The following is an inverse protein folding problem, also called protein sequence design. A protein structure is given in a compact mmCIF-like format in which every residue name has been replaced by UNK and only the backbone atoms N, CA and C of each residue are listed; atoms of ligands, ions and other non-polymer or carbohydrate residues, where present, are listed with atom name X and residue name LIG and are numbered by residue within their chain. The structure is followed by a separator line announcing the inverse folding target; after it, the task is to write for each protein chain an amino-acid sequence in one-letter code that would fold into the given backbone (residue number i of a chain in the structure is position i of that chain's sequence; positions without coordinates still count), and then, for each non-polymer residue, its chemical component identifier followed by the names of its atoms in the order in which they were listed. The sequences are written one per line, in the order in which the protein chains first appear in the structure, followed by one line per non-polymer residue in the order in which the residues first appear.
data_IF_737121874387
#
_entry.id   IF_737121874387
#
_cell.length_a   1.000
_cell.length_b   1.000
_cell.length_c   1.000
_cell.angle_alpha   90.00
_cell.angle_beta   90.00
_cell.angle_gamma   90.00
#
_symmetry.space_group_name_H-M   'P 1'
#
loop_
_entity.id
_entity.type
_entity.pdbx_description
1 polymer ?
#
# COMPACT_ATOMS: atom_id res chain seq x y z
N UNK A 1 10.82 1.45 -4.96
CA UNK A 1 9.49 1.18 -4.91
C UNK A 1 8.60 -0.15 -5.58
N UNK A 2 8.32 -0.52 -4.65
CA UNK A 2 7.56 -1.66 -5.27
C UNK A 2 6.53 -1.38 -5.52
N UNK A 3 5.69 -1.11 -7.06
CA UNK A 3 4.51 -1.37 -7.90
C UNK A 3 4.19 -2.71 -8.04
N UNK A 4 2.88 -2.51 -8.80
CA UNK A 4 2.15 -4.12 -9.15
C UNK A 4 2.85 -4.64 -10.34
N UNK A 5 3.95 -3.41 -11.15
CA UNK A 5 3.97 -4.02 -12.57
C UNK A 5 5.45 -4.75 -12.70
N UNK A 6 6.22 -3.19 -11.63
CA UNK A 6 7.48 -3.15 -11.71
C UNK A 6 7.97 -2.65 -10.24
N UNK A 7 9.26 -3.32 -10.15
CA UNK A 7 10.12 -2.79 -8.52
C UNK A 7 11.30 -1.89 -9.20
N UNK A 8 11.08 -0.36 -9.00
CA UNK A 8 11.98 0.89 -8.91
C UNK A 8 13.15 0.88 -7.92
N UNK A 9 14.17 1.12 -8.40
CA UNK A 9 15.53 1.04 -7.30
C UNK A 9 16.35 1.86 -7.72
N UNK A 10 16.86 2.92 -7.04
CA UNK A 10 17.88 3.63 -6.98
C UNK A 10 18.34 3.91 -5.86
N UNK A 11 19.73 3.68 -5.77
CA UNK A 11 21.04 4.08 -5.22
C UNK A 11 21.83 5.05 -5.43
N UNK A 12 22.44 5.58 -4.33
CA UNK A 12 23.17 7.09 -3.92
C UNK A 12 24.51 5.91 -3.64
N UNK A 13 25.86 6.08 -3.67
CA UNK A 13 27.45 5.70 -3.27
C UNK A 13 27.93 6.69 -2.45
N UNK A 14 27.18 8.02 -2.52
CA UNK A 14 27.77 9.07 -2.33
C UNK A 14 28.49 10.55 -2.72
N UNK A 15 28.76 9.90 -4.26
CA UNK A 15 29.18 10.26 -5.93
C UNK A 15 28.25 10.41 -6.41
N UNK A 16 27.85 9.21 -6.95
CA UNK A 16 26.88 8.86 -8.33
C UNK A 16 25.09 8.19 -7.89
N UNK A 17 24.20 8.77 -8.36
CA UNK A 17 23.09 7.97 -8.54
C UNK A 17 22.93 6.83 -9.61
N UNK A 18 22.49 5.44 -9.42
CA UNK A 18 22.16 4.30 -10.01
C UNK A 18 20.64 4.00 -9.97
N UNK A 19 20.23 3.62 -11.22
CA UNK A 19 18.65 3.83 -11.05
C UNK A 19 18.85 2.34 -11.79
N UNK A 20 17.64 1.10 -11.23
CA UNK A 20 16.93 0.09 -11.68
C UNK A 20 15.78 -0.04 -11.94
N UNK A 21 15.24 -1.17 -12.52
CA UNK A 21 13.38 -1.11 -13.33
C UNK A 21 13.38 -2.94 -13.01
N UNK A 22 13.25 -3.44 -12.11
CA UNK A 22 12.76 -4.85 -12.55
C UNK A 22 11.43 -5.15 -12.30
N UNK A 23 10.77 -6.38 -13.04
CA UNK A 23 9.56 -6.94 -13.01
C UNK A 23 9.45 -7.09 -11.49
N UNK A 24 8.19 -6.40 -11.40
CA UNK A 24 7.48 -6.91 -10.13
C UNK A 24 7.13 -8.56 -10.08
N UNK A 25 7.26 -9.16 -9.06
CA UNK A 25 7.17 -10.73 -8.78
C UNK A 25 5.88 -11.00 -7.59
N UNK A 26 5.73 -12.34 -7.73
CA UNK A 26 4.56 -12.85 -6.74
C UNK A 26 4.82 -12.33 -5.60
N UNK A 27 6.35 -13.11 -4.94
CA UNK A 27 6.67 -12.82 -4.04
C UNK A 27 7.70 -11.79 -3.80
N UNK A 28 7.38 -10.63 -3.27
CA UNK A 28 7.44 -9.39 -3.59
C UNK A 28 9.34 -9.08 -3.29
N UNK A 29 10.20 -9.85 -2.75
CA UNK A 29 11.22 -9.98 -1.75
C UNK A 29 11.93 -10.09 -3.02
N UNK A 30 11.80 -10.87 -3.95
CA UNK A 30 12.78 -11.30 -5.07
C UNK A 30 12.71 -10.09 -5.94
N UNK A 31 11.91 -9.48 -6.57
CA UNK A 31 11.63 -8.17 -7.17
C UNK A 31 12.69 -7.31 -6.48
N UNK A 32 12.97 -6.82 -5.11
CA UNK A 32 13.24 -5.99 -4.36
C UNK A 32 14.79 -6.61 -4.42
N UNK A 33 15.07 -8.05 -4.22
CA UNK A 33 16.67 -8.15 -4.27
C UNK A 33 17.01 -8.14 -5.67
N UNK A 34 16.33 -8.43 -6.12
CA UNK A 34 17.27 -8.45 -7.71
C UNK A 34 17.38 -6.82 -8.32
N UNK A 35 16.37 -5.85 -7.84
CA UNK A 35 16.25 -4.52 -7.97
C UNK A 35 17.69 -4.29 -7.02
N UNK A 36 17.94 -3.96 -5.84
CA UNK A 36 18.90 -4.23 -5.19
C UNK A 36 20.44 -4.30 -5.84
N UNK A 37 20.42 -5.63 -6.27
CA UNK A 37 21.55 -6.24 -6.68
C UNK A 37 21.93 -5.77 -8.02
N UNK A 38 20.66 -5.39 -8.84
CA UNK A 38 21.38 -5.03 -9.88
C UNK A 38 21.96 -3.37 -10.29
N UNK A 39 22.15 -2.68 -9.21
CA UNK A 39 22.04 -0.91 -8.45
C UNK A 39 23.28 -1.12 -7.31
N UNK A 40 23.09 -1.39 -6.57
CA UNK A 40 24.32 -1.45 -5.39
C UNK A 40 24.83 -2.33 -4.86
N UNK A 41 24.74 -3.87 -5.84
CA UNK A 41 25.57 -5.27 -4.96
C UNK A 41 24.89 -5.87 -4.29
N UNK A 42 25.35 -6.86 -3.43
CA UNK A 42 24.80 -7.53 -2.27
C UNK A 42 24.26 -6.99 -0.84
N UNK A 43 24.86 -5.43 -0.21
CA UNK A 43 24.82 -5.02 0.98
C UNK A 43 25.36 -3.75 0.80
N UNK A 44 23.98 -2.71 0.49
CA UNK A 44 23.70 -1.53 0.96
C UNK A 44 23.68 -1.15 2.61
N UNK A 45 24.58 -0.40 3.25
CA UNK A 45 24.55 0.44 4.50
C UNK A 45 23.45 1.03 5.15
N UNK A 46 22.35 1.16 4.06
CA UNK A 46 20.98 1.91 4.65
C UNK A 46 19.80 0.69 3.33
N UNK A 47 18.94 0.79 3.70
CA UNK A 47 17.26 0.52 2.68
C UNK A 47 16.30 1.21 2.86
N UNK A 48 15.96 2.26 2.57
CA UNK A 48 14.60 2.84 2.09
C UNK A 48 13.44 1.63 1.13
N UNK A 49 12.60 1.27 1.95
CA UNK A 49 11.80 0.38 1.33
C UNK A 49 10.33 1.45 1.15
N UNK A 50 9.79 1.56 -0.02
CA UNK A 50 8.39 1.79 -0.28
C UNK A 50 7.74 1.03 -0.95
N UNK A 51 6.55 0.69 -0.95
CA UNK A 51 5.56 -0.37 -1.69
C UNK A 51 4.38 0.61 -2.08
N UNK A 52 3.74 0.37 -2.72
CA UNK A 52 2.28 0.45 -3.41
C UNK A 52 1.33 -0.65 -2.49
N UNK A 53 1.57 -1.89 -2.24
CA UNK A 53 0.85 -3.36 -2.40
C UNK A 53 -0.33 -2.89 -1.00
N UNK A 54 0.01 -2.46 0.02
CA UNK A 54 -0.69 -2.12 1.13
C UNK A 54 -2.04 -1.54 0.69
N UNK A 55 -1.76 -0.02 -0.38
CA UNK A 55 -2.83 0.74 -0.67
C UNK A 55 -3.62 0.09 -1.81
N UNK A 56 -3.18 -0.95 -2.29
CA UNK A 56 -3.73 -1.29 -3.41
C UNK A 56 -4.54 -2.80 -3.15
N UNK A 57 -3.95 -3.13 -2.14
CA UNK A 57 -4.74 -4.64 -1.45
C UNK A 57 -6.26 -3.58 -0.88
N UNK A 58 -5.84 -2.55 0.30
CA UNK A 58 -7.15 -1.75 0.82
C UNK A 58 -8.24 -1.43 -0.60
N UNK A 59 -7.64 -0.65 -1.27
CA UNK A 59 -8.66 -0.63 -2.58
C UNK A 59 -9.30 -1.54 -3.38
N UNK A 60 -8.68 -2.40 -3.72
CA UNK A 60 -8.89 -3.56 -3.92
C UNK A 60 -9.84 -4.71 -3.17
N UNK A 61 -9.63 -4.52 -1.85
CA UNK A 61 -10.55 -4.92 -0.74
C UNK A 61 -10.40 -6.59 -0.68
N UNK A 62 -9.12 -6.55 -0.81
CA UNK A 62 -8.44 -7.79 -0.75
C UNK A 62 -7.45 -7.59 0.24
N UNK A 63 -7.91 -7.40 1.58
CA UNK A 63 -7.27 -8.17 2.93
C UNK A 63 -8.14 -9.21 3.66
N UNK A 64 -7.33 -9.36 5.00
CA UNK A 64 -7.72 -10.76 5.84
C UNK A 64 -9.08 -10.27 6.03
N UNK A 65 -9.43 -11.56 6.67
CA UNK A 65 -11.43 -11.70 7.37
C UNK A 65 -10.64 -10.69 8.77
N UNK A 66 -11.60 -9.97 9.04
CA UNK A 66 -11.71 -9.10 9.69
C UNK A 66 -12.80 -8.75 10.57
N UNK A 67 -12.50 -8.81 11.78
CA UNK A 67 -14.23 -8.53 13.12
C UNK A 67 -13.50 -6.90 13.46
N UNK A 68 -14.70 -6.30 13.88
CA UNK A 68 -14.88 -5.22 14.91
C UNK A 68 -15.03 -5.25 16.25
N UNK A 69 -14.07 -4.64 16.97
CA UNK A 69 -14.49 -4.97 18.41
C UNK A 69 -14.70 -3.38 19.17
N UNK A 70 -15.81 -3.36 19.51
CA UNK A 70 -16.06 -1.97 20.22
C UNK A 70 -16.71 -2.30 21.45
N UNK A 71 -17.18 -0.62 21.97
CA UNK A 71 -18.14 -0.46 23.63
C UNK A 71 -19.57 -1.22 22.55
N UNK A 72 -20.32 -1.58 23.41
CA UNK A 72 -21.03 -2.02 23.52
C UNK A 72 -22.31 -0.49 23.17
N UNK A 73 -23.28 -0.41 22.10
CA UNK A 73 -23.48 0.31 21.09
C UNK A 73 -22.96 1.11 20.32
N UNK A 74 -21.67 0.65 20.31
CA UNK A 74 -20.85 1.15 19.18
C UNK A 74 -20.91 1.03 17.89
N UNK A 75 -21.29 -0.37 17.59
CA UNK A 75 -21.20 -1.36 16.47
C UNK A 75 -21.08 -0.99 15.28
N UNK A 76 -22.03 0.53 14.56
CA UNK A 76 -22.12 0.78 13.88
C UNK A 76 -21.02 1.99 13.15
N UNK A 77 -20.25 2.45 14.49
CA UNK A 77 -19.69 3.81 14.23
C UNK A 77 -18.64 3.38 12.83
N UNK A 78 -18.16 2.62 11.66
CA UNK A 78 -17.58 2.39 10.68
C UNK A 78 -18.27 2.37 9.32
N UNK A 79 -20.02 2.53 9.93
CA UNK A 79 -20.78 2.11 8.69
C UNK A 79 -21.54 3.97 8.69
N UNK A 80 -21.37 4.58 9.90
CA UNK A 80 -22.15 6.27 10.39
C UNK A 80 -20.77 6.83 9.76
N UNK A 81 -19.57 6.38 9.83
CA UNK A 81 -18.19 6.78 9.73
C UNK A 81 -17.99 8.45 10.23
N UNK A 82 -17.81 9.64 9.80
CA UNK A 82 -17.68 10.75 10.47
C UNK A 82 -18.12 11.81 9.66
N UNK A 83 -18.86 11.39 8.85
CA UNK A 83 -19.79 12.37 7.93
C UNK A 83 -18.88 13.00 7.13
N UNK A 84 -17.97 12.71 6.50
CA UNK A 84 -16.90 13.09 5.50
C UNK A 84 -17.97 12.97 4.36
N UNK A 85 -18.26 14.32 3.45
CA UNK A 85 -18.65 14.42 2.22
C UNK A 85 -18.20 15.03 0.81
N UNK A 86 -17.46 13.93 0.44
CA UNK A 86 -16.74 13.78 -0.31
C UNK A 86 -17.45 14.66 -1.87
N UNK A 87 -18.26 14.92 -2.03
CA UNK A 87 -19.50 15.59 -2.75
C UNK A 87 -20.26 16.50 -1.80
N UNK A 88 -19.85 17.57 -1.37
CA UNK A 88 -20.26 18.29 -0.46
C UNK A 88 -22.20 18.63 -0.66
N UNK A 89 -22.77 18.77 -2.08
CA UNK A 89 -24.06 19.38 -2.39
C UNK A 89 -25.04 18.10 -2.91
N UNK A 90 -24.39 16.90 -2.84
CA UNK A 90 -25.10 15.69 -3.86
C UNK A 90 -25.65 15.13 -2.78
N UNK A 91 -26.85 15.07 -2.67
CA UNK A 91 -27.92 14.42 -1.79
C UNK A 91 -28.15 12.91 -2.01
N UNK A 92 -27.50 12.66 -3.38
CA UNK A 92 -28.31 11.53 -3.70
C UNK A 92 -26.68 10.30 -3.60
N UNK A 93 -25.54 10.97 -3.20
CA UNK A 93 -24.07 10.07 -2.74
C UNK A 93 -24.09 8.80 -2.29
N UNK A 94 -23.88 7.74 -3.26
CA UNK A 94 -23.62 6.89 -2.43
C UNK A 94 -22.06 6.68 -1.39
N UNK A 95 -22.57 6.10 -0.13
CA UNK A 95 -21.13 5.85 0.58
C UNK A 95 -20.78 4.82 0.27
N UNK A 96 -19.38 4.58 0.40
CA UNK A 96 -18.23 3.73 0.45
C UNK A 96 -18.74 2.55 1.39
N UNK A 97 -18.72 1.07 1.42
CA UNK A 97 -19.02 0.57 1.77
C UNK A 97 -18.33 0.36 3.13
N UNK A 98 -18.62 -0.05 4.80
CA UNK A 98 -17.60 -0.09 5.64
C UNK A 98 -16.56 -1.28 5.15
N UNK A 99 -15.23 -1.24 5.73
CA UNK A 99 -14.28 -2.22 5.85
C UNK A 99 -14.63 -3.64 6.58
N UNK A 100 -15.54 -3.78 7.49
CA UNK A 100 -15.83 -4.94 8.18
C UNK A 100 -17.59 -4.49 8.51
N UNK A 101 -18.56 -5.56 7.52
CA UNK A 101 -19.95 -5.56 7.86
C UNK A 101 -20.48 -5.95 9.41
N UNK A 102 -21.74 -4.96 9.33
CA UNK A 102 -21.94 -5.61 11.05
C UNK A 102 -22.47 -7.13 11.13
#
# INVERSE_FOLDING_TARGET
DVGGTFTDVVAWDGTSLSTGKVPSTPDQSDGVLDGVEAVAGASPGALVHGTTVATNALLERRGARTALVTDAGFEDVIEIGRQDRPTLYDTTVTRTAPLVER
#
